data_IF_254277921995
#
_entry.id   IF_254277921995
#
_cell.length_a   1.000
_cell.length_b   1.000
_cell.length_c   1.000
_cell.angle_alpha   90.00
_cell.angle_beta   90.00
_cell.angle_gamma   90.00
#
_symmetry.space_group_name_H-M   'P 1'
#
loop_
_entity.id
_entity.type
_entity.pdbx_description
1 polymer ?
#
# COMPACT_ATOMS: atom_id res chain seq x y z
N UNK A 1 -9.11 -55.41 48.30
CA UNK A 1 -8.75 -56.32 46.67
C UNK A 1 -9.53 -55.54 45.96
N UNK A 2 -11.22 -55.80 45.59
CA UNK A 2 -11.76 -55.73 44.53
C UNK A 2 -12.56 -54.34 44.41
N UNK A 3 -12.96 -53.38 45.45
CA UNK A 3 -13.09 -52.01 45.36
C UNK A 3 -11.89 -50.92 44.73
N UNK A 4 -10.34 -51.36 45.32
CA UNK A 4 -9.03 -50.63 44.98
C UNK A 4 -8.99 -50.56 43.37
N UNK A 5 -9.17 -51.82 42.67
CA UNK A 5 -9.23 -52.51 41.41
C UNK A 5 -9.99 -51.31 40.60
N UNK A 6 -11.39 -51.44 41.44
CA UNK A 6 -12.45 -50.58 40.55
C UNK A 6 -11.93 -49.00 40.39
N UNK A 7 -11.47 -48.56 41.47
CA UNK A 7 -11.50 -46.89 41.18
C UNK A 7 -10.00 -46.56 40.67
N UNK A 8 -8.58 -47.39 40.56
CA UNK A 8 -8.18 -47.45 39.61
C UNK A 8 -8.40 -48.10 38.38
N UNK A 9 -9.18 -48.23 38.00
CA UNK A 9 -9.79 -48.34 36.52
C UNK A 9 -10.58 -47.03 35.97
N UNK A 10 -11.43 -46.51 37.14
CA UNK A 10 -12.02 -45.70 36.85
C UNK A 10 -11.23 -44.24 36.44
N UNK A 11 -10.04 -44.34 37.18
CA UNK A 11 -8.93 -43.08 37.12
C UNK A 11 -8.15 -43.18 36.04
N UNK A 12 -7.87 -44.39 35.13
CA UNK A 12 -7.22 -44.74 34.15
C UNK A 12 -7.83 -44.30 32.58
N UNK A 13 -9.65 -45.00 32.85
CA UNK A 13 -10.23 -44.61 31.87
C UNK A 13 -10.10 -42.84 31.14
N UNK A 14 -10.31 -42.26 32.76
CA UNK A 14 -10.66 -40.85 33.00
C UNK A 14 -9.51 -40.06 32.30
N UNK A 15 -7.98 -40.55 32.49
CA UNK A 15 -6.73 -40.03 31.95
C UNK A 15 -6.78 -40.26 30.72
N UNK A 16 -7.24 -41.46 30.46
CA UNK A 16 -7.48 -41.87 28.80
C UNK A 16 -8.87 -41.10 28.16
N UNK A 17 -9.41 -40.27 28.55
CA UNK A 17 -10.53 -39.80 27.96
C UNK A 17 -9.80 -38.36 27.84
N UNK A 18 -9.33 -37.98 28.74
CA UNK A 18 -8.51 -36.77 28.88
C UNK A 18 -7.53 -36.35 27.78
N UNK A 19 -6.94 -37.52 27.63
CA UNK A 19 -5.34 -37.40 26.89
C UNK A 19 -5.56 -37.49 25.40
N UNK A 20 -6.94 -38.53 25.08
CA UNK A 20 -7.86 -38.37 23.50
C UNK A 20 -8.24 -36.83 23.20
N UNK A 21 -8.63 -36.38 23.92
CA UNK A 21 -9.50 -34.99 23.85
C UNK A 21 -8.24 -34.02 23.71
N UNK A 22 -7.04 -33.71 24.44
CA UNK A 22 -6.23 -32.81 24.09
C UNK A 22 -5.47 -32.98 22.33
N UNK A 23 -5.92 -34.09 21.75
CA UNK A 23 -5.04 -33.95 20.51
C UNK A 23 -5.63 -33.80 19.23
N UNK A 24 -7.70 -33.49 18.83
CA UNK A 24 -8.52 -33.12 17.94
C UNK A 24 -8.12 -31.46 17.40
N UNK A 25 -8.14 -31.00 17.61
CA UNK A 25 -7.87 -29.73 17.43
C UNK A 25 -6.59 -29.71 16.78
N UNK A 26 -6.65 -29.76 15.62
CA UNK A 26 -5.40 -29.17 14.30
C UNK A 26 -5.92 -27.76 14.43
N UNK A 27 -4.73 -26.98 14.50
CA UNK A 27 -5.09 -25.67 14.52
C UNK A 27 -5.51 -24.98 13.58
N UNK A 28 -6.75 -24.35 13.54
CA UNK A 28 -7.39 -23.81 12.32
C UNK A 28 -6.19 -23.12 12.00
N UNK A 29 -5.40 -23.27 10.83
CA UNK A 29 -4.67 -22.71 9.80
C UNK A 29 -5.62 -21.68 9.68
N UNK A 30 -5.57 -20.92 10.33
CA UNK A 30 -5.81 -19.05 10.01
C UNK A 30 -4.69 -19.46 8.90
N UNK A 31 -5.11 -19.11 7.84
CA UNK A 31 -3.57 -18.89 6.73
C UNK A 31 -3.35 -17.42 7.50
N UNK A 32 -2.33 -17.46 8.13
CA UNK A 32 -1.52 -16.17 8.51
C UNK A 32 -1.33 -15.26 6.83
N UNK A 33 -1.94 -14.82 6.11
CA UNK A 33 -1.63 -14.14 4.52
C UNK A 33 -0.28 -14.35 4.58
N UNK A 34 0.57 -15.43 3.72
CA UNK A 34 2.01 -15.15 3.78
C UNK A 34 2.20 -14.21 2.70
N UNK A 35 2.48 -13.55 3.98
CA UNK A 35 3.16 -12.16 3.02
C UNK A 35 5.04 -11.96 3.08
N UNK A 36 5.50 -12.39 1.77
CA UNK A 36 6.93 -12.29 1.84
C UNK A 36 7.48 -11.09 2.31
N UNK A 37 7.52 -10.47 2.37
CA UNK A 37 8.12 -8.72 2.76
C UNK A 37 9.04 -8.64 2.04
N UNK A 38 9.26 -9.14 0.93
CA UNK A 38 10.59 -8.86 0.26
C UNK A 38 11.34 -9.91 -0.31
N UNK A 39 11.52 -10.79 0.58
CA UNK A 39 11.85 -12.25 0.32
C UNK A 39 11.58 -12.35 -1.51
N UNK A 40 12.94 -12.59 -2.44
CA UNK A 40 12.34 -13.75 -3.29
C UNK A 40 12.08 -14.89 -3.75
N UNK A 41 10.94 -14.95 -4.58
CA UNK A 41 10.43 -16.01 -5.13
C UNK A 41 11.44 -16.92 -6.02
N UNK A 42 11.09 -18.32 -5.57
CA UNK A 42 11.31 -19.57 -6.92
C UNK A 42 9.88 -19.23 -7.58
N UNK A 43 10.51 -18.61 -9.23
CA UNK A 43 9.53 -18.46 -10.30
C UNK A 43 9.46 -19.44 -10.98
N UNK A 44 8.05 -19.88 -11.38
CA UNK A 44 7.83 -21.11 -12.75
C UNK A 44 8.65 -20.69 -13.29
N UNK A 45 8.33 -21.53 -14.94
CA UNK A 45 8.85 -21.51 -15.90
C UNK A 45 8.12 -20.20 -16.89
N UNK A 46 6.29 -20.70 -16.26
CA UNK A 46 5.83 -19.23 -17.20
C UNK A 46 6.17 -17.90 -16.16
N UNK A 47 6.24 -18.06 -15.19
CA UNK A 47 6.13 -16.61 -14.24
C UNK A 47 7.66 -16.16 -14.17
N UNK A 48 8.68 -16.33 -14.68
CA UNK A 48 10.10 -16.16 -15.50
C UNK A 48 9.78 -15.31 -16.92
N UNK A 49 9.12 -15.99 -17.66
CA UNK A 49 8.93 -15.61 -18.97
C UNK A 49 8.20 -14.04 -18.92
N UNK A 50 7.31 -14.30 -18.03
CA UNK A 50 5.89 -13.34 -17.30
C UNK A 50 6.64 -11.67 -16.98
N UNK A 51 7.75 -12.19 -16.68
CA UNK A 51 8.34 -11.39 -15.79
C UNK A 51 9.19 -10.70 -16.68
N UNK A 52 9.97 -10.94 -18.10
CA UNK A 52 10.36 -10.42 -19.10
C UNK A 52 9.44 -9.22 -19.65
N UNK A 53 8.33 -9.44 -19.36
CA UNK A 53 7.41 -8.51 -19.80
C UNK A 53 7.79 -6.67 -19.71
N UNK A 54 7.89 -5.96 -19.94
CA UNK A 54 7.99 -4.70 -20.17
C UNK A 54 6.36 -3.90 -20.42
N UNK A 55 6.19 -3.46 -19.63
CA UNK A 55 4.63 -2.53 -19.62
C UNK A 55 4.46 -1.20 -20.45
N UNK A 56 3.99 -0.99 -21.26
CA UNK A 56 4.24 0.30 -22.42
C UNK A 56 3.71 1.17 -21.35
N UNK A 57 4.69 2.32 -21.32
CA UNK A 57 4.21 3.71 -20.72
C UNK A 57 3.38 4.63 -21.60
N UNK A 58 2.63 5.56 -21.02
CA UNK A 58 1.87 6.79 -22.00
C UNK A 58 3.24 7.45 -22.56
N UNK A 59 2.98 8.35 -23.85
CA UNK A 59 4.21 8.94 -24.24
C UNK A 59 4.82 10.23 -23.30
N UNK A 60 3.74 10.59 -22.65
CA UNK A 60 3.81 11.81 -21.96
C UNK A 60 4.63 11.62 -20.55
N UNK A 61 4.51 10.04 -20.19
CA UNK A 61 5.20 9.79 -18.89
C UNK A 61 6.95 9.39 -19.37
N UNK A 62 7.14 9.00 -20.41
CA UNK A 62 8.46 8.77 -20.92
C UNK A 62 9.35 9.62 -20.97
N UNK A 63 10.96 9.40 -20.15
CA UNK A 63 11.66 10.16 -20.17
C UNK A 63 11.57 10.97 -18.91
N UNK A 64 12.65 11.57 -18.57
CA UNK A 64 12.47 12.80 -17.38
C UNK A 64 11.68 13.77 -16.93
N UNK A 65 11.42 14.73 -18.24
CA UNK A 65 10.78 15.64 -18.89
C UNK A 65 9.13 15.49 -18.95
N UNK A 66 8.02 15.93 -17.57
CA UNK A 66 6.81 16.17 -17.45
C UNK A 66 6.49 17.45 -18.02
N UNK A 67 5.53 17.04 -18.63
CA UNK A 67 4.50 18.34 -18.89
C UNK A 67 3.27 18.41 -18.24
N UNK A 68 2.86 18.84 -17.66
CA UNK A 68 1.71 19.61 -17.22
C UNK A 68 0.86 20.47 -16.88
N UNK A 69 -0.51 20.49 -17.66
CA UNK A 69 -1.26 21.51 -17.78
C UNK A 69 -2.57 21.64 -16.73
N UNK A 70 -2.72 22.44 -15.62
CA UNK A 70 -3.71 22.45 -14.88
C UNK A 70 -5.24 23.41 -15.51
N UNK A 71 -5.92 22.10 -15.59
CA UNK A 71 -7.18 22.72 -16.01
C UNK A 71 -8.49 23.16 -14.78
N UNK A 72 -9.66 22.68 -15.09
CA UNK A 72 -10.50 22.91 -14.23
C UNK A 72 -10.61 22.62 -12.64
N UNK A 73 -10.92 23.26 -11.55
CA UNK A 73 -11.03 22.97 -10.34
C UNK A 73 -11.85 21.68 -10.04
N UNK A 74 -11.55 20.84 -9.77
CA UNK A 74 -12.46 19.35 -9.08
C UNK A 74 -13.36 20.17 -8.37
N UNK A 75 -14.74 19.17 -9.08
CA UNK A 75 -16.03 19.35 -8.49
C UNK A 75 -16.86 18.53 -7.50
N UNK A 76 -17.80 18.79 -6.81
CA UNK A 76 -18.50 17.77 -5.93
C UNK A 76 -19.18 16.94 -7.08
N UNK A 77 -19.73 15.36 -6.87
CA UNK A 77 -20.68 14.97 -7.51
C UNK A 77 -21.93 15.21 -7.67
N UNK A 78 -22.48 15.56 -6.28
CA UNK A 78 -23.73 15.60 -6.12
C UNK A 78 -24.12 17.39 -5.71
N UNK A 79 -24.48 17.92 -6.51
CA UNK A 79 -24.98 19.74 -6.26
C UNK A 79 -25.26 19.92 -4.81
N UNK A 80 -26.09 19.00 -4.22
CA UNK A 80 -26.67 19.02 -2.65
C UNK A 80 -25.79 18.82 -1.76
N UNK A 81 -24.85 17.77 -2.13
CA UNK A 81 -23.90 17.23 -1.20
C UNK A 81 -22.13 18.74 -1.14
N UNK A 82 -22.61 19.47 -1.95
CA UNK A 82 -21.92 20.65 -2.05
C UNK A 82 -21.25 21.35 -0.46
N UNK A 83 -21.62 21.81 0.27
CA UNK A 83 -22.39 22.32 1.53
C UNK A 83 -21.35 21.17 2.29
N UNK A 84 -21.58 20.06 2.49
CA UNK A 84 -21.10 19.24 3.37
C UNK A 84 -19.63 18.92 2.94
N UNK A 85 -19.08 18.42 1.62
CA UNK A 85 -17.72 17.92 1.11
C UNK A 85 -17.12 19.12 1.76
N UNK A 86 -17.47 20.89 1.19
CA UNK A 86 -16.62 22.01 1.32
C UNK A 86 -16.17 22.68 2.99
N UNK A 87 -17.73 22.12 3.63
CA UNK A 87 -17.07 21.71 5.40
C UNK A 87 -16.19 20.67 5.72
N UNK A 88 -15.82 19.31 5.17
CA UNK A 88 -15.14 18.60 5.53
C UNK A 88 -14.09 18.68 4.83
N UNK A 89 -13.50 19.19 3.77
CA UNK A 89 -12.59 19.40 2.86
C UNK A 89 -12.03 20.62 2.10
N UNK A 90 -12.33 21.69 3.23
CA UNK A 90 -11.76 22.91 2.85
C UNK A 90 -10.37 23.36 1.87
N UNK A 91 -9.62 22.37 2.61
CA UNK A 91 -8.00 22.66 1.94
C UNK A 91 -8.15 22.03 0.94
N UNK A 92 -8.57 20.61 0.29
CA UNK A 92 -8.38 19.93 -1.14
C UNK A 92 -9.68 19.77 -1.97
N UNK A 93 -10.56 20.60 -1.73
CA UNK A 93 -11.87 21.06 -2.33
C UNK A 93 -11.48 21.82 -3.45
N UNK A 94 -11.78 21.64 -5.06
CA UNK A 94 -11.64 22.90 -6.15
C UNK A 94 -10.11 22.81 -6.51
N UNK A 95 -9.37 21.60 -6.38
CA UNK A 95 -8.05 21.26 -6.99
C UNK A 95 -7.90 20.87 -7.86
N UNK A 96 -6.91 22.06 -9.04
CA UNK A 96 -7.28 21.58 -10.10
C UNK A 96 -7.04 20.05 -10.85
N UNK A 97 -7.64 20.11 -11.74
CA UNK A 97 -7.31 18.81 -13.13
C UNK A 97 -5.81 18.95 -13.65
N UNK A 98 -4.86 17.68 -13.26
CA UNK A 98 -3.64 17.59 -13.74
C UNK A 98 -3.89 17.23 -14.93
N UNK A 99 -3.08 17.59 -16.40
CA UNK A 99 -3.56 17.15 -18.01
C UNK A 99 -1.83 16.76 -18.09
N UNK A 100 -1.58 15.92 -18.07
CA UNK A 100 -0.09 15.12 -19.02
C UNK A 100 0.17 15.31 -20.30
N UNK A 101 1.48 16.37 -20.63
CA UNK A 101 1.32 16.41 -22.00
C UNK A 101 2.16 15.93 -22.73
N UNK A 102 2.17 15.42 -24.52
CA UNK A 102 3.22 14.94 -24.47
C UNK A 102 4.46 16.04 -24.82
N UNK A 103 5.39 15.77 -24.93
CA UNK A 103 7.01 16.27 -25.03
C UNK A 103 6.79 17.52 -26.18
N UNK A 104 6.29 17.46 -27.49
CA UNK A 104 6.02 18.28 -28.68
C UNK A 104 4.49 19.17 -28.32
N UNK A 105 3.93 19.00 -27.22
CA UNK A 105 2.71 20.02 -27.25
C UNK A 105 3.22 21.16 -26.76
N UNK A 106 2.58 22.00 -27.57
CA UNK A 106 2.87 23.57 -27.08
C UNK A 106 1.28 24.21 -26.61
N UNK A 107 1.52 24.09 -25.08
CA UNK A 107 0.42 24.83 -24.81
C UNK A 107 1.33 25.91 -23.71
N UNK A 108 0.51 26.74 -23.37
CA UNK A 108 1.43 28.28 -23.23
C UNK A 108 1.45 28.44 -21.78
N UNK A 109 0.48 27.38 -20.94
CA UNK A 109 0.45 27.54 -19.47
C UNK A 109 1.11 26.35 -18.58
N UNK A 110 1.71 25.72 -20.16
CA UNK A 110 2.20 24.27 -19.31
C UNK A 110 3.22 24.01 -18.54
N UNK A 111 2.99 24.27 -17.02
CA UNK A 111 4.26 23.40 -16.61
C UNK A 111 5.38 21.98 -17.17
N UNK A 112 6.85 22.71 -17.28
CA UNK A 112 7.51 21.66 -17.49
C UNK A 112 8.44 21.44 -16.15
N UNK A 113 8.51 20.41 -15.84
CA UNK A 113 9.39 19.84 -14.87
C UNK A 113 10.27 19.57 -15.12
N UNK A 114 11.30 19.89 -14.48
CA UNK A 114 12.92 20.06 -15.42
C UNK A 114 13.64 20.12 -13.90
N UNK A 115 13.27 20.04 -12.83
CA UNK A 115 13.66 19.71 -11.47
C UNK A 115 13.47 18.13 -10.64
N UNK A 116 13.99 17.53 -10.42
CA UNK A 116 14.32 16.75 -9.62
C UNK A 116 14.84 16.22 -8.44
N UNK A 117 14.43 17.24 -7.21
CA UNK A 117 15.29 17.01 -6.53
C UNK A 117 15.28 15.59 -5.61
N UNK A 118 15.83 15.46 -4.53
CA UNK A 118 16.45 13.97 -4.06
C UNK A 118 14.57 13.43 -3.05
N UNK A 119 14.22 12.64 -3.31
CA UNK A 119 12.98 12.78 -2.35
C UNK A 119 12.20 11.31 -1.92
N UNK A 120 12.34 11.15 -0.78
CA UNK A 120 11.52 9.87 -0.17
C UNK A 120 9.68 9.79 -0.30
N UNK A 121 9.77 8.91 -0.82
CA UNK A 121 8.10 8.42 -1.36
C UNK A 121 7.92 7.21 -0.29
N UNK A 122 6.65 7.28 0.72
CA UNK A 122 5.91 5.94 1.59
C UNK A 122 5.20 5.55 0.29
N UNK A 123 5.36 4.17 0.38
CA UNK A 123 4.27 3.03 -0.32
C UNK A 123 3.25 2.25 0.67
N UNK A 124 2.13 2.24 0.30
CA UNK A 124 1.39 1.11 1.65
C UNK A 124 0.16 0.23 0.29
N UNK A 125 0.15 -0.38 0.72
CA UNK A 125 -1.25 -1.57 0.07
C UNK A 125 -2.31 -1.78 0.99
N UNK A 126 -3.67 -1.74 1.08
CA UNK A 126 -4.55 -0.93 1.89
C UNK A 126 -5.79 -2.05 1.15
N UNK A 127 -6.83 -2.50 1.61
CA UNK A 127 -7.89 -3.11 1.23
C UNK A 127 -7.29 -4.43 0.67
N UNK A 128 -8.39 -4.89 -0.34
CA UNK A 128 -8.82 -5.84 -1.15
C UNK A 128 -7.38 -6.55 -2.27
N UNK A 129 -6.50 -7.32 -1.90
CA UNK A 129 -6.02 -7.19 -3.32
C UNK A 129 -6.27 -7.50 -4.52
N UNK A 130 -5.45 -7.19 -5.64
CA UNK A 130 -6.00 -6.91 -7.01
C UNK A 130 -4.54 -7.07 -8.00
N UNK A 131 -5.21 -7.72 -8.80
CA UNK A 131 -3.44 -8.15 -9.89
C UNK A 131 -2.84 -6.63 -10.01
N UNK A 132 -1.92 -6.77 -10.64
CA UNK A 132 -0.73 -5.55 -11.00
C UNK A 132 -0.29 -4.77 -9.56
N UNK A 133 -0.80 -5.36 -8.67
CA UNK A 133 -0.02 -3.91 -7.25
C UNK A 133 1.32 -3.93 -7.03
N UNK A 134 1.65 -5.07 -7.56
CA UNK A 134 3.55 -5.30 -7.35
C UNK A 134 4.21 -4.55 -8.91
N UNK A 135 3.34 -4.35 -10.06
CA UNK A 135 3.38 -3.41 -10.67
C UNK A 135 3.70 -1.74 -10.95
N UNK A 136 2.55 -1.15 -9.97
CA UNK A 136 2.22 -0.01 -9.07
C UNK A 136 3.68 0.58 -8.71
N UNK A 137 4.26 -0.38 -7.94
CA UNK A 137 5.56 -0.22 -6.81
C UNK A 137 6.34 -0.47 -7.77
N UNK A 138 6.73 -1.20 -8.67
CA UNK A 138 7.40 -1.18 -10.02
C UNK A 138 7.89 0.32 -10.55
N UNK A 139 6.15 0.78 -11.04
CA UNK A 139 6.74 1.54 -12.19
C UNK A 139 6.51 3.11 -10.85
N UNK A 140 6.41 3.13 -9.96
CA UNK A 140 6.74 3.98 -8.77
C UNK A 140 8.02 4.50 -8.58
N UNK A 141 8.42 2.82 -8.57
CA UNK A 141 10.07 3.03 -8.23
C UNK A 141 10.99 3.34 -9.54
N UNK A 142 10.72 2.97 -10.69
CA UNK A 142 11.25 3.41 -11.92
C UNK A 142 11.04 4.67 -12.26
N UNK A 143 10.04 5.07 -11.55
CA UNK A 143 9.95 6.89 -11.90
C UNK A 143 10.62 7.55 -11.57
N UNK A 144 10.60 7.42 -10.17
CA UNK A 144 11.55 7.65 -9.08
C UNK A 144 13.00 7.73 -9.15
N UNK A 145 13.85 6.44 -9.72
CA UNK A 145 14.94 6.22 -9.87
C UNK A 145 15.31 7.18 -11.38
N UNK A 146 14.28 7.11 -12.15
CA UNK A 146 14.69 7.82 -13.35
C UNK A 146 14.88 9.44 -13.28
N UNK A 147 14.06 9.87 -12.19
CA UNK A 147 14.07 11.37 -12.26
C UNK A 147 15.42 12.07 -11.14
N UNK A 148 15.68 10.41 -10.44
CA UNK A 148 16.91 11.40 -9.66
C UNK A 148 17.19 9.62 -8.84
N UNK A 149 18.45 8.89 -8.66
CA UNK A 149 18.68 7.80 -8.32
C UNK A 149 18.67 8.31 -7.09
N UNK A 150 18.86 9.49 -6.20
CA UNK A 150 18.79 9.39 -4.45
C UNK A 150 17.65 9.40 -4.39
N UNK A 151 16.59 9.20 -4.80
CA UNK A 151 15.60 8.93 -4.58
C UNK A 151 15.31 7.86 -3.54
N UNK A 152 14.29 7.89 -2.67
CA UNK A 152 14.15 6.18 -1.58
C UNK A 152 12.65 6.23 -1.96
N UNK A 153 11.88 5.01 -1.75
CA UNK A 153 10.35 4.45 -2.13
C UNK A 153 10.74 3.22 -0.78
N UNK A 154 10.20 3.51 0.30
CA UNK A 154 9.84 2.73 1.73
C UNK A 154 8.49 2.31 1.47
N UNK A 155 8.34 1.22 1.32
CA UNK A 155 6.95 0.27 1.14
C UNK A 155 7.10 -0.45 2.78
N UNK A 156 5.48 -0.06 3.19
CA UNK A 156 4.99 -0.47 4.39
C UNK A 156 4.78 -1.79 4.70
N UNK A 157 5.10 -2.20 5.94
CA UNK A 157 4.80 -3.88 5.30
C UNK A 157 3.61 -4.13 6.78
N UNK A 158 2.42 -4.71 5.96
CA UNK A 158 1.37 -5.52 6.30
C UNK A 158 0.31 -4.32 6.22
N UNK A 159 0.36 -3.45 5.61
CA UNK A 159 -0.86 -2.54 5.35
C UNK A 159 -0.92 -0.89 6.28
N UNK A 160 -1.64 -0.78 6.33
CA UNK A 160 -1.93 0.67 7.42
C UNK A 160 -1.30 0.25 9.05
N UNK A 161 -1.36 -0.72 9.44
CA UNK A 161 -0.72 -1.29 10.93
C UNK A 161 0.94 -1.49 10.59
N UNK A 162 1.32 -1.50 9.37
CA UNK A 162 2.47 -1.38 8.88
C UNK A 162 2.89 0.32 9.20
N UNK A 163 2.24 0.87 8.45
CA UNK A 163 2.14 2.70 8.97
C UNK A 163 2.15 2.89 9.73
N UNK A 164 1.64 2.79 10.72
CA UNK A 164 1.24 3.05 12.27
C UNK A 164 2.55 2.43 12.98
N UNK A 165 3.26 1.40 12.51
CA UNK A 165 4.17 1.44 13.45
C UNK A 165 5.57 1.64 13.03
N UNK A 166 5.69 1.98 11.86
CA UNK A 166 6.52 2.05 11.18
C UNK A 166 7.51 1.12 10.51
N UNK A 167 6.84 0.15 10.59
CA UNK A 167 7.43 -1.09 9.98
C UNK A 167 7.54 -0.75 8.35
N UNK A 168 9.07 -0.16 7.63
CA UNK A 168 9.15 -0.42 6.24
C UNK A 168 10.20 -1.11 5.66
N UNK A 169 10.58 -1.69 4.46
CA UNK A 169 11.22 -2.32 3.80
C UNK A 169 11.83 -0.82 2.25
N UNK A 170 13.07 -1.30 2.15
CA UNK A 170 13.51 -0.37 1.37
C UNK A 170 12.87 -0.70 -0.06
N UNK A 171 12.31 -0.51 -1.21
CA UNK A 171 12.32 -1.04 -2.16
C UNK A 171 13.39 -0.76 -3.19
N UNK A 172 14.11 -1.94 -3.57
CA UNK A 172 15.49 -1.87 -4.47
C UNK A 172 15.15 -3.08 -5.72
N UNK A 173 15.77 -2.87 -6.60
CA UNK A 173 16.00 -3.82 -7.63
C UNK A 173 15.84 -5.64 -7.55
N UNK A 174 16.73 -5.61 -6.37
CA UNK A 174 16.62 -7.31 -6.01
C UNK A 174 15.17 -7.47 -5.28
N UNK A 175 14.92 -6.61 -4.79
CA UNK A 175 13.50 -6.65 -3.91
C UNK A 175 12.22 -6.77 -4.81
N UNK A 176 12.45 -6.22 -6.05
CA UNK A 176 11.44 -6.25 -7.73
C UNK A 176 11.58 -7.48 -8.28
N UNK A 177 13.19 -8.17 -8.55
CA UNK A 177 13.48 -8.62 -9.24
C UNK A 177 12.21 -10.25 -9.36
N UNK A 178 11.60 -10.77 -8.32
CA UNK A 178 10.56 -11.72 -8.80
C UNK A 178 9.67 -11.39 -8.57
N UNK A 179 9.14 -9.91 -8.70
CA UNK A 179 7.75 -9.35 -7.99
C UNK A 179 7.25 -8.61 -9.36
N UNK A 180 7.96 -8.52 -10.21
CA UNK A 180 7.94 -7.76 -12.26
C UNK A 180 6.85 -8.53 -12.07
N UNK A 181 5.56 -8.19 -12.90
CA UNK A 181 4.37 -8.92 -13.47
C UNK A 181 3.93 -9.76 -13.18
N UNK A 182 3.86 -9.93 -11.50
CA UNK A 182 3.37 -10.96 -10.57
C UNK A 182 2.15 -10.36 -9.82
N UNK A 183 1.19 -11.43 -9.51
CA UNK A 183 -0.14 -11.18 -8.92
C UNK A 183 0.34 -10.91 -7.51
N UNK A 184 -0.79 -10.55 -6.67
CA UNK A 184 -0.67 -10.73 -5.18
C UNK A 184 -0.27 -9.15 -4.42
N UNK A 185 -0.28 -9.14 -3.49
CA UNK A 185 0.20 -8.03 -2.16
C UNK A 185 1.07 -8.72 -1.57
N UNK A 186 1.80 -9.52 -1.53
CA UNK A 186 2.53 -10.16 -0.92
C UNK A 186 3.71 -10.09 -0.47
N UNK A 187 4.20 -8.60 -1.67
CA UNK A 187 5.55 -7.92 -1.49
C UNK A 187 5.51 -7.09 -0.50
N UNK A 188 4.48 -6.19 0.23
CA UNK A 188 4.37 -5.98 1.29
C UNK A 188 3.24 -6.28 2.17
N UNK A 189 2.33 -7.22 2.46
CA UNK A 189 0.77 -7.68 3.06
C UNK A 189 0.49 -6.31 2.94
N UNK A 190 -0.83 -6.57 3.16
CA UNK A 190 -1.76 -5.77 3.15
C UNK A 190 -2.89 -5.89 4.61
N UNK A 191 -3.50 -5.14 4.93
CA UNK A 191 -4.38 -5.09 6.40
C UNK A 191 -5.63 -4.83 4.99
N UNK A 192 -7.04 -5.05 6.28
CA UNK A 192 -7.94 -4.84 5.70
C UNK A 192 -8.88 -3.53 6.35
N UNK A 193 -8.41 -2.87 7.34
CA UNK A 193 -8.70 -2.05 7.89
C UNK A 193 -8.95 -0.61 7.26
N UNK A 194 -9.63 0.67 8.18
CA UNK A 194 -9.85 1.40 7.64
C UNK A 194 -9.04 2.87 8.84
N UNK A 195 -8.76 3.94 7.72
CA UNK A 195 -7.94 4.55 8.83
C UNK A 195 -8.88 5.80 8.77
N UNK A 196 -9.81 5.74 10.29
CA UNK A 196 -11.14 6.26 10.72
C UNK A 196 -10.73 7.30 12.28
N UNK A 197 -10.35 6.54 12.90
CA UNK A 197 -9.98 7.29 14.16
C UNK A 197 -8.66 8.72 14.52
N UNK A 198 -8.74 9.51 14.82
CA UNK A 198 -8.15 10.46 15.00
C UNK A 198 -6.49 10.24 15.27
N UNK A 199 -6.48 9.03 16.10
CA UNK A 199 -5.16 8.26 16.81
C UNK A 199 -4.42 7.63 14.90
N UNK A 200 -5.57 6.75 14.78
CA UNK A 200 -4.90 6.41 13.10
C UNK A 200 -4.14 7.91 12.59
N UNK A 201 -4.84 8.69 12.09
CA UNK A 201 -4.41 9.48 11.36
C UNK A 201 -3.48 10.36 12.08
N UNK A 202 -3.43 10.53 13.41
CA UNK A 202 -2.13 10.99 14.03
C UNK A 202 -0.76 10.02 13.65
N UNK A 203 -1.12 8.66 13.67
CA UNK A 203 0.09 7.93 14.11
C UNK A 203 0.54 7.84 12.39
N UNK A 204 -0.25 8.30 11.74
CA UNK A 204 0.44 7.70 9.81
C UNK A 204 0.51 9.20 9.78
N UNK A 205 0.22 10.08 10.17
CA UNK A 205 1.12 11.62 10.19
C UNK A 205 2.61 11.82 10.62
N UNK A 206 2.62 11.07 11.96
CA UNK A 206 3.86 11.02 12.95
C UNK A 206 4.75 9.83 12.01
N UNK A 207 4.03 8.91 11.30
CA UNK A 207 4.80 7.99 10.73
C UNK A 207 5.59 8.74 9.18
N UNK A 208 4.97 9.79 8.63
CA UNK A 208 5.28 10.47 7.47
C UNK A 208 6.55 11.35 7.94
N UNK A 209 6.26 12.08 9.10
CA UNK A 209 7.19 13.41 9.80
C UNK A 209 8.64 12.54 9.77
N UNK A 210 8.30 11.59 10.79
CA UNK A 210 9.43 10.83 11.13
C UNK A 210 10.00 10.52 10.15
N UNK A 211 9.97 10.02 8.93
CA UNK A 211 10.54 9.08 7.71
C UNK A 211 10.74 10.00 7.16
N UNK A 212 10.55 11.62 7.53
CA UNK A 212 10.79 12.42 6.23
C UNK A 212 10.31 12.20 4.94
N UNK A 213 9.06 12.16 4.79
CA UNK A 213 8.90 11.55 3.62
C UNK A 213 8.16 12.72 2.97
N UNK A 214 8.46 12.98 1.61
CA UNK A 214 7.73 14.12 0.83
C UNK A 214 6.27 13.57 -0.01
N UNK A 215 6.16 12.40 0.03
CA UNK A 215 4.89 11.78 -0.43
C UNK A 215 4.80 10.71 0.12
N UNK A 216 3.23 9.92 0.26
CA UNK A 216 2.40 8.88 0.67
C UNK A 216 1.81 8.61 -0.26
N UNK A 217 2.13 7.22 -1.14
CA UNK A 217 1.30 6.73 -1.88
C UNK A 217 0.42 5.37 -1.15
N UNK A 218 -1.03 5.53 -1.24
CA UNK A 218 -1.61 4.15 -1.35
C UNK A 218 -2.71 3.49 -2.02
N UNK A 219 -2.37 2.42 -2.16
CA UNK A 219 -3.27 1.14 -3.21
C UNK A 219 -4.12 0.48 -2.55
N UNK A 220 -5.25 1.02 -3.00
CA UNK A 220 -6.20 0.72 -2.45
C UNK A 220 -7.46 0.48 -3.18
N UNK A 221 -8.71 0.50 -3.01
CA UNK A 221 -10.27 0.47 -3.50
C UNK A 221 -10.92 1.66 -3.12
N UNK A 222 -12.13 1.79 -3.40
CA UNK A 222 -12.25 3.47 -2.71
C UNK A 222 -12.34 3.54 -1.85
N UNK A 223 -12.75 3.07 -0.77
CA UNK A 223 -12.40 2.86 1.40
C UNK A 223 -10.92 3.27 0.99
N UNK A 224 -9.95 2.74 0.47
CA UNK A 224 -8.92 3.10 0.48
C UNK A 224 -8.48 4.78 0.04
N UNK A 225 -9.43 4.84 -1.32
CA UNK A 225 -9.08 6.11 -1.47
C UNK A 225 -9.60 7.32 -0.52
N UNK A 226 -11.06 6.68 0.15
CA UNK A 226 -11.82 7.89 1.33
C UNK A 226 -10.47 7.86 2.21
N UNK A 227 -10.17 7.17 2.75
CA UNK A 227 -9.05 7.07 4.16
C UNK A 227 -7.52 7.95 3.30
N UNK A 228 -7.48 8.38 2.16
CA UNK A 228 -6.51 9.21 1.29
C UNK A 228 -6.65 10.45 1.26
N UNK A 229 -7.96 10.91 1.13
CA UNK A 229 -8.81 11.72 0.76
C UNK A 229 -8.56 12.71 1.99
N UNK A 230 -9.24 12.13 3.35
CA UNK A 230 -9.31 12.50 4.88
C UNK A 230 -7.98 12.94 5.36
N UNK A 231 -6.16 11.94 5.37
CA UNK A 231 -5.05 12.19 5.09
C UNK A 231 -4.71 13.27 4.43
N UNK A 232 -4.67 13.37 3.52
CA UNK A 232 -4.64 14.79 2.48
C UNK A 232 -4.94 16.04 3.14
N UNK A 233 -6.45 15.74 3.60
CA UNK A 233 -6.99 17.28 3.84
C UNK A 233 -6.30 17.60 5.11
N UNK A 234 -5.92 16.66 6.41
CA UNK A 234 -5.42 16.59 7.57
C UNK A 234 -3.64 17.23 7.45
N UNK A 235 -3.47 16.29 6.85
CA UNK A 235 -2.11 16.75 6.43
C UNK A 235 -1.58 18.40 6.17
N UNK A 236 -2.74 18.88 4.93
CA UNK A 236 -2.77 19.95 4.60
C UNK A 236 -2.92 20.94 5.53
N UNK A 237 -4.08 20.82 6.66
CA UNK A 237 -4.54 21.35 7.84
C UNK A 237 -3.04 21.80 8.62
N UNK A 238 -2.54 20.71 9.19
CA UNK A 238 -1.39 20.15 9.49
C UNK A 238 -0.19 20.83 9.12
N UNK A 239 0.12 21.29 7.89
CA UNK A 239 1.20 22.29 6.93
C UNK A 239 2.51 21.14 6.97
N UNK A 240 1.83 19.88 7.00
CA UNK A 240 3.47 18.64 6.95
C UNK A 240 3.77 18.57 5.79
#
# INVERSE_FOLDING_TARGET
KKKEKKKNRILRDSLLTLTTNLNSEKPKRYRTMDSDFGIPRELSPLQQLRSQYLPELPPCLQGTTVRVELGDGTTVAKAGDAHIIARAFPHTLGQPLAHFLRATAKVADAQIITEHPAIRVGIVFSGRQAPGGHNVIWGLYEALKVHNAKNTLLGFLGGSEGLFAQKTLEITDDVLQTYKNQGGFDLLGRTKDQIRTTEQVNAALKACTDLKLDGLVIIGGVTSNTDAAHLAEFFAEAKC
#
